data_IF_160246639029
#
_entry.id   IF_160246639029
#
_cell.length_a   1.000
_cell.length_b   1.000
_cell.length_c   1.000
_cell.angle_alpha   90.00
_cell.angle_beta   90.00
_cell.angle_gamma   90.00
#
_symmetry.space_group_name_H-M   'P 1'
#
loop_
_entity.id
_entity.type
_entity.pdbx_description
1 polymer ?
#
# COMPACT_ATOMS: atom_id res chain seq x y z
N UNK A 1 -2.19 14.33 12.53
CA UNK A 1 -0.65 14.17 12.84
C UNK A 1 0.24 14.27 11.09
N UNK A 2 1.34 14.95 11.21
CA UNK A 2 2.23 15.17 9.48
C UNK A 2 2.37 14.00 9.37
N UNK A 3 2.41 13.82 7.74
CA UNK A 3 3.23 12.50 7.15
C UNK A 3 4.92 12.41 7.67
N UNK A 4 5.60 11.22 7.80
CA UNK A 4 7.11 10.97 8.39
C UNK A 4 7.43 10.98 6.87
N UNK A 5 8.58 11.73 6.65
CA UNK A 5 9.51 11.74 5.80
C UNK A 5 10.29 10.61 5.37
N UNK A 6 10.31 10.69 4.31
CA UNK A 6 11.10 9.28 4.30
C UNK A 6 12.22 8.54 4.65
N UNK A 7 12.98 9.14 5.30
CA UNK A 7 13.98 8.64 6.07
C UNK A 7 13.46 8.83 7.69
N UNK A 8 12.45 8.77 7.98
CA UNK A 8 12.08 8.37 9.26
C UNK A 8 12.09 7.09 10.05
N UNK A 9 12.65 6.99 11.02
CA UNK A 9 12.85 5.60 11.88
C UNK A 9 10.89 5.30 11.75
N UNK A 10 10.30 5.99 11.89
CA UNK A 10 8.55 5.56 11.68
C UNK A 10 8.14 5.43 10.36
N UNK A 11 9.11 5.80 9.20
CA UNK A 11 8.56 5.31 7.71
C UNK A 11 8.16 3.90 7.74
N UNK A 12 7.00 3.58 7.24
CA UNK A 12 6.98 1.92 6.88
C UNK A 12 8.13 1.82 5.64
N UNK A 13 8.87 0.72 5.41
CA UNK A 13 9.98 0.11 4.68
C UNK A 13 9.47 -1.19 4.28
N UNK A 14 8.97 -1.41 3.04
CA UNK A 14 8.65 -2.47 1.85
C UNK A 14 10.32 -2.95 1.88
N UNK A 15 9.97 -4.10 1.78
CA UNK A 15 11.32 -4.94 1.49
C UNK A 15 10.56 -5.73 0.52
N UNK A 16 10.79 -5.81 -0.73
CA UNK A 16 10.93 -6.99 -1.79
C UNK A 16 11.30 -7.95 -1.75
N UNK A 17 12.73 -8.32 -1.09
CA UNK A 17 13.21 -9.47 -1.42
C UNK A 17 12.39 -10.19 0.07
N UNK A 18 11.59 -9.80 1.16
CA UNK A 18 10.74 -10.02 1.69
C UNK A 18 9.47 -9.66 1.70
N UNK A 19 8.89 -10.54 0.41
CA UNK A 19 7.14 -9.93 0.05
C UNK A 19 6.13 -10.38 1.32
N UNK A 20 6.78 -11.14 2.41
CA UNK A 20 5.85 -11.50 3.85
C UNK A 20 5.83 -10.57 4.39
N UNK A 21 6.41 -9.69 4.25
CA UNK A 21 6.63 -7.98 4.75
C UNK A 21 5.22 -7.01 4.35
N UNK A 22 4.86 -7.03 3.23
CA UNK A 22 3.62 -6.84 2.26
C UNK A 22 2.45 -6.46 3.26
N UNK A 23 2.04 -7.05 3.86
CA UNK A 23 1.26 -6.98 4.83
C UNK A 23 1.20 -5.82 6.25
N UNK A 24 2.09 -6.47 6.53
CA UNK A 24 2.59 -5.02 7.82
C UNK A 24 2.38 -3.73 7.14
N UNK A 25 3.20 -3.87 6.03
CA UNK A 25 3.61 -2.36 5.37
C UNK A 25 2.12 -1.80 4.85
N UNK A 26 1.24 -2.51 4.77
CA UNK A 26 0.22 -2.00 3.97
C UNK A 26 -0.48 -1.35 5.61
N UNK A 27 -0.88 -2.31 6.40
CA UNK A 27 -1.28 -2.10 7.95
C UNK A 27 -0.51 -0.53 8.29
N UNK A 28 0.72 -0.22 8.47
CA UNK A 28 1.45 1.21 9.02
C UNK A 28 1.30 2.09 8.40
N UNK A 29 1.21 1.78 6.83
CA UNK A 29 0.40 3.15 6.09
C UNK A 29 -0.97 3.52 6.02
N UNK A 30 -1.80 2.28 6.37
CA UNK A 30 -3.49 2.38 6.67
C UNK A 30 -3.23 3.23 7.71
N UNK A 31 -2.89 3.46 9.19
CA UNK A 31 -2.51 3.53 10.14
C UNK A 31 -1.81 5.14 9.73
N UNK A 32 -1.04 5.65 9.05
CA UNK A 32 -0.44 6.81 8.47
C UNK A 32 -1.41 7.81 8.00
N UNK A 33 -2.11 6.86 6.98
CA UNK A 33 -3.02 7.67 6.41
C UNK A 33 -4.47 8.17 7.11
N UNK A 34 -4.75 7.06 8.02
CA UNK A 34 -5.58 7.78 9.15
C UNK A 34 -5.55 8.74 9.69
N UNK A 35 -4.28 8.50 10.13
CA UNK A 35 -3.55 9.46 11.50
C UNK A 35 -3.41 10.79 10.56
N UNK A 36 -3.32 11.20 8.74
CA UNK A 36 -3.18 12.02 8.41
C UNK A 36 -4.08 12.61 7.53
N UNK A 37 -5.54 12.28 7.57
CA UNK A 37 -6.97 12.35 7.23
C UNK A 37 -6.72 12.13 5.60
N UNK A 38 -6.39 11.18 4.85
CA UNK A 38 -5.73 11.65 3.66
C UNK A 38 -6.92 9.91 3.24
N UNK A 39 -8.29 10.39 2.75
CA UNK A 39 -9.46 10.03 2.33
C UNK A 39 -9.58 9.85 0.84
N UNK A 40 -8.52 10.42 0.33
CA UNK A 40 -8.43 10.44 -1.91
C UNK A 40 -7.59 9.41 -1.67
N UNK A 41 -8.28 8.56 -2.92
CA UNK A 41 -7.36 7.48 -3.25
C UNK A 41 -6.23 7.49 -4.48
N UNK A 42 -6.28 8.71 -4.89
CA UNK A 42 -4.87 8.94 -5.82
C UNK A 42 -3.61 9.70 -4.66
N UNK A 43 -4.20 10.09 -3.75
CA UNK A 43 -3.34 10.31 -2.17
C UNK A 43 -2.55 9.50 -1.73
N UNK A 44 -3.31 8.52 -1.74
CA UNK A 44 -3.28 6.87 -0.83
C UNK A 44 -2.23 6.20 -2.00
N UNK A 45 -2.62 6.32 -3.13
CA UNK A 45 -1.55 5.43 -3.76
C UNK A 45 -0.36 6.72 -4.13
N UNK A 46 -0.23 7.77 -4.49
CA UNK A 46 0.87 8.38 -4.20
C UNK A 46 1.79 8.46 -2.90
N UNK A 47 1.18 8.23 -1.98
CA UNK A 47 1.67 7.93 -0.42
C UNK A 47 2.42 6.57 -0.35
N UNK A 48 2.12 5.76 -0.63
CA UNK A 48 2.19 4.01 -0.89
C UNK A 48 3.33 4.36 -1.61
N UNK A 49 3.70 4.43 -3.11
CA UNK A 49 4.70 4.47 -3.60
C UNK A 49 5.73 5.44 -3.26
N UNK A 50 5.51 6.36 -2.57
CA UNK A 50 6.72 7.54 -2.16
C UNK A 50 7.55 7.25 -1.21
N UNK A 51 7.52 5.51 -0.42
CA UNK A 51 7.49 5.28 0.38
C UNK A 51 8.77 3.62 -0.15
N UNK A 52 8.20 3.33 -1.20
CA UNK A 52 9.09 2.55 -1.33
C UNK A 52 10.39 2.46 -2.21
N UNK A 53 11.17 1.53 -2.41
CA UNK A 53 12.40 1.89 -3.47
C UNK A 53 12.15 2.66 -4.65
N UNK A 54 12.92 2.97 -5.37
CA UNK A 54 12.68 3.04 -6.32
C UNK A 54 12.09 2.04 -7.37
N UNK A 55 13.36 0.87 -7.19
CA UNK A 55 12.71 -0.31 -7.91
C UNK A 55 11.13 -0.69 -7.81
N UNK A 56 10.91 -0.66 -6.30
CA UNK A 56 9.28 -1.09 -6.13
C UNK A 56 8.78 -0.33 -6.46
N UNK A 57 8.86 1.35 -6.32
CA UNK A 57 7.93 1.85 -6.88
C UNK A 57 7.55 1.98 -8.16
N UNK A 58 8.39 1.96 -9.39
CA UNK A 58 8.70 1.86 -10.69
C UNK A 58 7.61 0.18 -10.48
N UNK A 59 8.00 -1.14 -10.18
CA UNK A 59 6.80 -1.81 -10.46
C UNK A 59 5.56 -1.84 -9.81
N UNK A 60 5.30 -1.22 -9.14
CA UNK A 60 3.71 -0.18 -8.72
C UNK A 60 3.37 0.45 -9.84
N UNK A 61 4.17 1.39 -10.31
CA UNK A 61 3.89 2.37 -11.23
C UNK A 61 3.24 1.93 -12.63
N UNK A 62 4.09 0.61 -13.07
CA UNK A 62 3.43 -0.13 -13.74
C UNK A 62 2.15 -0.73 -13.76
N UNK A 63 1.38 -0.70 -12.54
CA UNK A 63 0.18 -1.75 -12.36
C UNK A 63 -0.83 -0.79 -12.97
N UNK A 64 -2.00 -1.25 -13.55
CA UNK A 64 -2.57 -0.36 -14.81
C UNK A 64 -3.68 0.66 -13.63
N UNK A 65 -3.86 -0.10 -12.30
CA UNK A 65 -4.85 0.02 -11.26
C UNK A 65 -4.28 1.15 -10.42
N UNK A 66 -2.80 1.78 -10.84
CA UNK A 66 -2.04 2.33 -10.47
C UNK A 66 -2.40 4.15 -11.12
N UNK A 67 -2.34 3.66 -12.44
CA UNK A 67 -2.52 4.83 -13.65
C UNK A 67 -3.92 5.32 -13.41
N UNK A 68 -4.82 4.46 -13.38
CA UNK A 68 -6.31 4.45 -14.01
C UNK A 68 -6.97 5.37 -12.28
N UNK A 69 -7.20 6.62 -12.57
CA UNK A 69 -7.53 7.23 -11.50
C UNK A 69 -9.07 6.72 -10.89
N UNK A 70 -9.98 5.66 -11.94
CA UNK A 70 -11.15 5.38 -11.66
C UNK A 70 -10.68 4.08 -10.52
N UNK A 71 -9.59 3.83 -10.35
CA UNK A 71 -9.33 2.14 -9.65
C UNK A 71 -9.52 3.02 -8.19
N UNK A 72 -10.22 2.03 -7.18
CA UNK A 72 -9.90 2.41 -6.19
C UNK A 72 -8.59 2.09 -5.63
N UNK A 73 -7.93 2.57 -4.25
CA UNK A 73 -7.17 2.08 -3.35
C UNK A 73 -6.81 0.72 -3.00
N UNK A 74 -7.95 0.24 -2.91
CA UNK A 74 -8.33 -1.85 -2.74
C UNK A 74 -8.08 -2.33 -3.92
N UNK A 75 -8.67 -2.17 -5.19
CA UNK A 75 -8.32 -2.82 -6.52
C UNK A 75 -6.68 -2.58 -6.90
N UNK A 76 -6.13 -1.13 -6.45
CA UNK A 76 -4.67 -1.04 -6.75
C UNK A 76 -3.40 -2.25 -5.52
N UNK A 77 -4.21 -2.09 -4.33
CA UNK A 77 -3.46 -3.58 -3.35
C UNK A 77 -3.68 -4.59 -3.69
N UNK A 78 -5.26 -5.14 -4.12
CA UNK A 78 -5.45 -6.29 -4.78
C UNK A 78 -4.26 -6.88 -6.07
N UNK A 79 -4.08 -5.68 -6.43
CA UNK A 79 -3.19 -5.82 -7.91
C UNK A 79 -1.73 -5.98 -7.83
N UNK A 80 -1.34 -5.15 -6.42
CA UNK A 80 0.42 -5.47 -5.68
C UNK A 80 0.16 -6.74 -5.38
N UNK A 81 -0.85 -7.17 -4.32
CA UNK A 81 -0.57 -8.67 -3.80
C UNK A 81 -0.54 -9.60 -4.88
N UNK A 82 -1.00 -9.54 -6.34
CA UNK A 82 -0.73 -10.36 -7.47
C UNK A 82 0.66 -10.52 -7.76
N UNK A 83 1.34 -9.27 -7.36
CA UNK A 83 2.41 -9.28 -7.89
C UNK A 83 3.43 -10.14 -7.06
N UNK A 84 2.87 -10.17 -6.05
CA UNK A 84 4.36 -10.81 -5.26
C UNK A 84 2.66 -12.16 -4.74
N UNK A 85 3.51 -13.42 -5.16
CA UNK A 85 2.80 -14.56 -4.77
C UNK A 85 2.87 -15.33 -3.53
N UNK A 86 4.71 -14.34 -3.35
CA UNK A 86 5.24 -15.15 -2.31
C UNK A 86 5.43 -14.51 -0.89
N UNK A 87 4.46 -13.03 -1.27
CA UNK A 87 4.05 -12.67 0.28
C UNK A 87 2.37 -13.12 0.31
N UNK A 88 2.08 -14.12 -0.24
CA UNK A 88 0.95 -14.71 0.22
C UNK A 88 1.24 -15.46 1.94
N UNK A 89 0.36 -15.05 2.83
CA UNK A 89 0.56 -15.68 4.04
C UNK A 89 -1.16 -16.63 3.85
N UNK A 90 -1.23 -17.31 2.54
CA UNK A 90 -2.71 -18.35 1.83
C UNK A 90 -4.31 -17.48 2.65
N UNK A 91 -4.13 -16.79 3.50
CA UNK A 91 -5.57 -16.42 4.25
C UNK A 91 -6.18 -15.89 4.98
N UNK A 92 -4.83 -14.37 4.98
CA UNK A 92 -5.88 -13.47 5.98
C UNK A 92 -6.12 -11.96 5.56
N UNK A 93 -6.30 -11.42 4.21
CA UNK A 93 -6.53 -10.69 4.11
C UNK A 93 -7.73 -10.78 2.37
N UNK A 94 -8.75 -11.76 2.47
CA UNK A 94 -9.80 -11.75 1.75
C UNK A 94 -9.85 -10.20 1.67
N UNK A 95 -10.76 -9.80 -0.15
CA UNK A 95 -11.42 -8.64 -0.28
C UNK A 95 -12.37 -8.00 0.85
N UNK A 96 -12.69 -8.75 1.54
CA UNK A 96 -13.43 -8.34 2.92
C UNK A 96 -13.09 -7.47 4.00
N UNK A 97 -11.26 -7.93 4.42
CA UNK A 97 -10.78 -7.53 5.41
C UNK A 97 -10.19 -6.50 4.71
N UNK A 98 -9.79 -6.48 3.60
CA UNK A 98 -9.74 -4.90 2.90
C UNK A 98 -10.82 -4.18 2.74
N UNK A 99 -11.97 -4.70 2.40
CA UNK A 99 -13.75 -3.53 2.76
C UNK A 99 -13.89 -3.19 4.17
N UNK A 100 -13.29 -3.72 5.49
CA UNK A 100 -13.11 -3.46 6.98
C UNK A 100 -12.45 -1.94 6.88
N UNK A 101 -11.45 -2.03 5.96
CA UNK A 101 -10.41 -0.42 5.90
C UNK A 101 -11.34 0.69 5.26
N UNK A 102 -12.41 0.23 4.86
CA UNK A 102 -12.89 1.33 3.56
C UNK A 102 -14.50 1.52 4.04
N UNK A 103 -14.46 1.50 5.62
CA UNK A 103 -15.67 2.11 5.95
C UNK A 103 -15.34 2.99 7.37
N UNK A 104 -14.76 4.09 7.01
CA UNK A 104 -14.79 5.60 7.55
C UNK A 104 -14.95 6.52 6.73
#
# INVERSE_FOLDING_TARGET
PTMPTRNNHTAPIFDSQQPRNLPKYFSNLDFLLSCSCIANNSEKKYHVTRFLTLNDQELWELVPEFTDPTTSFAQFTAAVFRLYPEADPDRRYSLQDLDGLITE
#
